data_IF_829546122899
#
_entry.id   IF_829546122899
#
_cell.length_a   1.000
_cell.length_b   1.000
_cell.length_c   1.000
_cell.angle_alpha   90.00
_cell.angle_beta   90.00
_cell.angle_gamma   90.00
#
_symmetry.space_group_name_H-M   'P 1'
#
loop_
_entity.id
_entity.type
_entity.pdbx_description
1 polymer ?
#
# COMPACT_ATOMS: atom_id res chain seq x y z
N UNK A 1 -30.81 52.15 -28.81
CA UNK A 1 -31.68 52.94 -27.78
C UNK A 1 -32.76 52.05 -27.38
N UNK A 2 -33.32 52.32 -26.20
CA UNK A 2 -34.84 51.53 -25.29
C UNK A 2 -35.81 52.25 -26.04
N UNK A 3 -37.23 51.69 -25.38
CA UNK A 3 -37.58 51.38 -24.18
C UNK A 3 -38.44 50.57 -24.43
N UNK A 4 -38.95 50.12 -22.91
CA UNK A 4 -40.08 49.42 -21.92
C UNK A 4 -40.44 48.30 -22.42
N UNK A 5 -40.78 47.48 -20.59
CA UNK A 5 -41.07 47.47 -19.31
C UNK A 5 -42.57 46.92 -19.11
N UNK A 6 -42.72 45.52 -18.73
CA UNK A 6 -44.03 45.47 -18.16
C UNK A 6 -44.21 44.38 -17.10
N UNK A 7 -44.90 44.62 -15.83
CA UNK A 7 -44.80 43.65 -14.79
C UNK A 7 -45.72 42.72 -15.21
N UNK A 8 -45.88 41.57 -14.31
CA UNK A 8 -46.76 41.05 -14.07
C UNK A 8 -46.37 40.20 -12.15
N UNK A 9 -47.17 40.36 -11.42
CA UNK A 9 -47.51 39.58 -10.19
C UNK A 9 -48.21 38.18 -9.99
N UNK A 10 -47.54 37.48 -8.96
CA UNK A 10 -48.90 37.08 -8.26
C UNK A 10 -48.13 36.33 -7.36
N UNK A 11 -49.25 36.22 -6.22
CA UNK A 11 -49.54 36.19 -4.88
C UNK A 11 -49.46 34.71 -4.75
N UNK A 12 -49.44 34.22 -3.32
CA UNK A 12 -49.81 32.43 -2.33
C UNK A 12 -48.87 31.95 -1.83
N UNK A 13 -48.82 31.39 -1.03
CA UNK A 13 -50.15 30.97 0.36
C UNK A 13 -49.47 31.45 1.52
N UNK A 14 -50.21 31.16 2.95
CA UNK A 14 -51.54 30.25 3.42
C UNK A 14 -51.14 29.34 4.52
N UNK A 15 -51.71 29.69 5.53
CA UNK A 15 -52.20 29.38 6.73
C UNK A 15 -51.39 28.76 7.77
N UNK A 16 -51.60 29.45 9.12
CA UNK A 16 -51.58 28.98 10.77
C UNK A 16 -52.04 27.41 10.96
N UNK A 17 -51.26 26.97 11.33
CA UNK A 17 -52.04 25.60 12.54
C UNK A 17 -51.24 24.96 13.37
N UNK A 18 -51.34 25.31 14.64
CA UNK A 18 -51.48 25.21 16.06
C UNK A 18 -50.40 24.17 16.59
N UNK A 19 -49.74 24.72 17.56
CA UNK A 19 -49.08 23.24 18.67
C UNK A 19 -50.42 22.73 19.41
N UNK A 20 -49.73 21.37 19.29
CA UNK A 20 -50.28 20.45 20.13
C UNK A 20 -49.61 19.65 21.10
N UNK A 21 -49.02 19.80 22.25
CA UNK A 21 -48.43 19.12 22.96
C UNK A 21 -48.70 17.69 23.03
N UNK A 22 -47.70 16.41 23.03
CA UNK A 22 -48.12 15.24 23.90
C UNK A 22 -46.88 14.89 24.44
N UNK A 23 -46.88 14.36 25.94
CA UNK A 23 -45.56 13.46 26.46
C UNK A 23 -45.97 12.40 26.26
N UNK A 24 -44.78 11.49 25.99
CA UNK A 24 -45.17 9.96 25.77
C UNK A 24 -43.85 9.53 26.22
N UNK A 25 -44.16 8.86 27.29
CA UNK A 25 -43.05 7.68 28.07
C UNK A 25 -41.37 7.72 27.95
N UNK A 26 -41.17 7.93 28.95
CA UNK A 26 -39.66 6.96 29.11
C UNK A 26 -39.97 5.10 29.40
N UNK A 27 -40.06 4.61 28.49
CA UNK A 27 -39.63 3.19 28.74
C UNK A 27 -37.99 3.11 29.18
N UNK A 28 -37.71 1.83 30.09
CA UNK A 28 -36.59 1.60 30.64
C UNK A 28 -36.09 0.63 29.13
N UNK A 29 -34.90 1.21 28.43
CA UNK A 29 -34.05 0.32 27.75
C UNK A 29 -33.25 -0.69 28.91
N UNK A 30 -33.92 -2.07 28.19
CA UNK A 30 -33.34 -3.06 29.02
C UNK A 30 -31.93 -3.33 29.08
N UNK A 31 -31.05 -3.77 29.98
CA UNK A 31 -29.67 -3.61 30.42
C UNK A 31 -28.83 -4.34 28.81
N UNK A 32 -27.79 -4.04 28.74
CA UNK A 32 -27.44 -4.52 27.12
C UNK A 32 -26.29 -5.51 28.15
N UNK A 33 -26.72 -6.62 27.45
CA UNK A 33 -26.05 -7.85 28.34
C UNK A 33 -24.66 -7.60 27.55
N UNK A 34 -23.37 -7.47 28.24
CA UNK A 34 -22.79 -7.50 27.53
C UNK A 34 -21.81 -8.44 27.16
N UNK A 35 -22.15 -9.02 25.88
CA UNK A 35 -21.67 -9.89 25.31
C UNK A 35 -20.22 -9.53 24.45
N UNK A 36 -19.14 -9.71 25.78
CA UNK A 36 -17.93 -10.01 25.55
C UNK A 36 -17.37 -10.19 24.43
N UNK A 37 -17.30 -9.73 23.35
CA UNK A 37 -17.11 -10.40 21.67
C UNK A 37 -15.54 -10.99 22.02
N UNK A 38 -15.40 -11.92 22.13
CA UNK A 38 -14.32 -13.25 22.23
C UNK A 38 -13.27 -12.65 21.33
N UNK A 39 -12.12 -12.55 21.73
CA UNK A 39 -10.82 -11.70 21.05
C UNK A 39 -10.85 -12.48 20.16
N UNK A 40 -10.70 -12.35 18.18
CA UNK A 40 -9.58 -13.08 17.77
C UNK A 40 -8.58 -14.01 18.49
N UNK A 41 -8.72 -15.35 17.70
CA UNK A 41 -7.49 -15.90 18.32
C UNK A 41 -6.31 -15.37 16.95
N UNK A 42 -4.48 -14.80 17.74
CA UNK A 42 -4.54 -14.91 16.56
C UNK A 42 -3.97 -15.61 16.04
N UNK A 43 -4.38 -15.94 14.77
CA UNK A 43 -3.40 -16.77 13.62
C UNK A 43 -2.05 -16.58 13.68
N UNK A 44 -1.60 -17.47 12.96
CA UNK A 44 0.31 -17.28 12.89
C UNK A 44 0.14 -16.20 11.97
N UNK A 45 1.09 -15.36 12.75
CA UNK A 45 1.03 -13.58 12.06
C UNK A 45 2.47 -13.98 10.94
N UNK A 46 2.27 -13.71 10.09
CA UNK A 46 2.84 -13.47 9.06
C UNK A 46 3.71 -12.06 9.27
N UNK A 47 4.90 -12.13 9.81
CA UNK A 47 5.67 -10.60 10.46
C UNK A 47 7.03 -10.51 10.28
N UNK A 48 7.81 -9.63 10.32
CA UNK A 48 8.97 -9.53 10.37
C UNK A 48 10.24 -9.63 8.92
N UNK A 49 11.12 -9.78 9.42
CA UNK A 49 12.23 -10.28 7.84
C UNK A 49 11.46 -11.05 7.14
N UNK A 50 11.02 -11.03 6.43
CA UNK A 50 10.11 -12.09 5.25
C UNK A 50 10.82 -12.76 4.25
N UNK A 51 12.28 -12.00 3.65
CA UNK A 51 12.96 -12.65 2.83
C UNK A 51 14.09 -13.28 3.60
N UNK A 52 14.56 -13.29 5.08
CA UNK A 52 15.51 -14.24 5.73
C UNK A 52 14.27 -15.39 6.44
N UNK A 53 13.05 -15.17 6.33
CA UNK A 53 12.31 -16.30 6.66
C UNK A 53 11.67 -17.15 5.88
N UNK A 54 11.24 -16.67 4.63
CA UNK A 54 10.60 -17.64 3.49
C UNK A 54 11.02 -17.39 2.30
N UNK A 55 12.71 -16.93 1.69
CA UNK A 55 13.54 -16.71 0.84
C UNK A 55 14.97 -16.53 1.30
N UNK A 56 15.80 -16.55 -0.02
CA UNK A 56 16.88 -16.26 0.45
C UNK A 56 17.10 -14.56 0.21
N UNK A 57 17.67 -13.86 0.97
CA UNK A 57 18.12 -12.37 0.92
C UNK A 57 19.79 -12.33 0.63
N UNK A 58 20.06 -11.28 -0.61
CA UNK A 58 20.82 -11.08 -1.23
C UNK A 58 21.77 -10.11 0.23
N UNK A 59 23.22 -10.32 -0.01
CA UNK A 59 24.15 -8.96 0.61
C UNK A 59 23.90 -7.66 0.42
N UNK A 60 24.07 -6.64 1.25
CA UNK A 60 23.60 -5.56 1.41
C UNK A 60 22.43 -5.28 1.15
N UNK A 61 21.06 -5.65 1.53
CA UNK A 61 19.73 -5.46 1.64
C UNK A 61 19.38 -5.25 3.50
N UNK A 62 19.08 -4.27 3.60
CA UNK A 62 18.58 -4.33 5.00
C UNK A 62 17.15 -3.92 5.28
N UNK A 63 16.59 -4.33 6.57
CA UNK A 63 15.16 -4.94 6.62
C UNK A 63 14.61 -3.51 7.49
N UNK A 64 13.91 -2.35 6.49
CA UNK A 64 13.73 -1.19 7.76
C UNK A 64 12.16 -1.59 8.12
N UNK A 65 11.06 -2.11 7.42
CA UNK A 65 10.35 -2.50 8.49
C UNK A 65 9.40 -3.80 8.16
N UNK A 66 8.14 -4.35 8.77
CA UNK A 66 7.16 -4.87 8.34
C UNK A 66 5.92 -4.38 8.52
N UNK A 67 4.98 -4.14 8.27
CA UNK A 67 3.79 -3.96 8.33
C UNK A 67 2.67 -4.96 7.71
N UNK A 68 1.36 -5.26 8.31
CA UNK A 68 0.34 -5.89 7.97
C UNK A 68 -0.36 -5.54 6.66
N UNK A 69 -0.82 -5.96 5.93
CA UNK A 69 -1.66 -5.61 4.81
C UNK A 69 -2.94 -5.06 5.21
N UNK A 70 -3.38 -4.11 4.07
CA UNK A 70 -5.28 -3.65 4.54
C UNK A 70 -6.19 -5.16 4.83
N UNK A 71 -6.66 -4.39 5.68
CA UNK A 71 -8.27 -5.27 5.70
C UNK A 71 -8.83 -6.14 4.66
N UNK A 72 -9.45 -6.50 4.19
CA UNK A 72 -9.91 -7.01 3.40
C UNK A 72 -9.22 -7.32 1.41
N UNK A 73 -8.02 -7.04 1.50
CA UNK A 73 -7.02 -6.66 0.78
C UNK A 73 -6.11 -8.27 0.72
N UNK A 74 -5.72 -8.70 -0.66
CA UNK A 74 -5.20 -9.91 -1.12
C UNK A 74 -3.33 -10.10 0.05
N UNK A 75 -3.01 -8.91 0.03
CA UNK A 75 -1.67 -8.64 0.69
C UNK A 75 -1.72 -8.84 1.99
N UNK A 76 -1.07 -10.27 2.73
CA UNK A 76 -1.31 -10.39 4.21
C UNK A 76 -0.45 -9.53 5.26
N UNK A 77 0.92 -9.37 4.43
CA UNK A 77 1.92 -8.51 5.28
C UNK A 77 3.05 -7.96 4.16
N UNK A 78 3.51 -7.04 4.69
CA UNK A 78 4.81 -6.53 3.27
C UNK A 78 5.90 -5.92 4.46
N UNK A 79 7.27 -6.76 3.81
CA UNK A 79 8.29 -6.01 4.77
C UNK A 79 9.22 -4.98 3.52
N UNK A 80 9.68 -3.92 3.96
CA UNK A 80 10.12 -3.33 3.57
C UNK A 80 11.37 -2.88 3.67
N UNK A 81 12.33 -3.25 2.63
CA UNK A 81 14.01 -3.34 2.66
C UNK A 81 14.36 -1.91 1.93
N UNK A 82 15.99 -2.08 2.04
CA UNK A 82 16.29 -0.61 1.33
C UNK A 82 17.90 -1.48 1.26
N UNK A 83 18.18 -0.90 0.04
CA UNK A 83 19.87 -1.49 -0.27
C UNK A 83 20.13 0.03 -1.25
N UNK A 84 21.54 0.07 -0.90
CA UNK A 84 22.13 1.44 -2.03
C UNK A 84 22.54 1.16 -3.55
N UNK A 85 22.67 2.19 -3.77
CA UNK A 85 23.06 1.97 -5.21
C UNK A 85 23.96 1.41 -5.93
N UNK A 86 25.02 1.47 -5.44
CA UNK A 86 26.59 0.83 -5.00
C UNK A 86 25.98 -0.57 -5.18
N UNK A 87 25.27 -1.67 -4.34
CA UNK A 87 24.58 -2.69 -4.42
C UNK A 87 23.46 -3.13 -5.32
N UNK A 88 22.86 -1.98 -5.78
CA UNK A 88 21.41 -2.38 -6.58
C UNK A 88 21.85 -3.34 -7.63
N UNK A 89 23.07 -3.32 -8.30
CA UNK A 89 23.30 -4.19 -9.31
C UNK A 89 23.42 -5.17 -8.95
N UNK A 90 23.56 -6.01 -7.42
CA UNK A 90 23.51 -7.15 -6.98
C UNK A 90 22.47 -7.50 -6.91
N UNK A 91 21.78 -7.08 -5.76
CA UNK A 91 20.49 -7.51 -5.51
C UNK A 91 19.58 -7.00 -6.60
N UNK A 92 19.40 -6.92 -7.97
CA UNK A 92 18.85 -6.56 -8.60
C UNK A 92 18.96 -7.92 -9.54
N UNK A 93 20.38 -8.22 -9.63
CA UNK A 93 20.48 -9.81 -10.44
C UNK A 93 20.46 -10.83 -9.65
N UNK A 94 20.79 -10.81 -8.59
CA UNK A 94 19.68 -11.77 -7.47
C UNK A 94 18.16 -12.05 -7.24
N UNK A 95 17.47 -11.16 -7.21
CA UNK A 95 16.32 -11.35 -7.27
C UNK A 95 15.69 -11.55 -8.64
N UNK A 96 16.19 -11.17 -10.04
CA UNK A 96 16.12 -11.65 -11.12
C UNK A 96 16.45 -13.50 -11.33
N UNK A 97 18.04 -13.87 -11.26
CA UNK A 97 18.00 -15.29 -10.96
C UNK A 97 17.07 -16.17 -10.33
N UNK A 98 16.72 -15.68 -8.71
CA UNK A 98 16.15 -16.93 -8.19
C UNK A 98 14.81 -16.59 -8.01
N UNK A 99 14.24 -15.25 -8.23
CA UNK A 99 12.65 -14.87 -8.50
C UNK A 99 11.89 -14.66 -9.60
N UNK A 100 12.86 -14.65 -10.66
CA UNK A 100 12.39 -14.15 -11.62
C UNK A 100 11.42 -12.79 -11.95
N UNK A 101 12.40 -12.04 -11.38
CA UNK A 101 11.69 -10.72 -11.05
C UNK A 101 13.08 -9.90 -12.85
N UNK A 102 11.62 -9.06 -13.03
CA UNK A 102 12.37 -7.92 -14.17
C UNK A 102 13.15 -7.32 -14.49
N UNK A 103 14.19 -7.07 -15.11
CA UNK A 103 15.33 -6.25 -14.89
C UNK A 103 14.70 -4.72 -14.90
N UNK A 104 15.46 -4.43 -13.63
CA UNK A 104 15.23 -2.68 -13.75
C UNK A 104 15.52 -1.86 -14.67
N UNK A 105 14.52 -1.27 -15.39
CA UNK A 105 14.55 0.74 -16.69
C UNK A 105 14.25 1.46 -15.37
N UNK A 106 14.53 2.41 -16.59
CA UNK A 106 14.38 3.92 -15.86
C UNK A 106 12.89 4.09 -16.52
N UNK A 107 11.70 4.44 -15.45
CA UNK A 107 10.65 5.01 -16.12
C UNK A 107 10.06 5.87 -15.47
N UNK A 108 9.81 7.11 -16.38
CA UNK A 108 9.09 8.48 -16.18
C UNK A 108 10.50 9.41 -14.85
N UNK A 109 10.29 8.79 -13.42
CA UNK A 109 11.31 9.62 -12.49
C UNK A 109 11.88 8.31 -11.26
N UNK A 110 11.73 7.17 -11.91
CA UNK A 110 11.67 5.76 -10.97
C UNK A 110 12.42 4.83 -11.78
N UNK A 111 13.43 3.66 -11.05
CA UNK A 111 13.55 2.70 -11.42
C UNK A 111 12.75 1.70 -11.41
N UNK A 112 12.65 0.47 -11.80
CA UNK A 112 11.24 -0.38 -11.75
C UNK A 112 11.76 -1.76 -12.88
N UNK A 113 10.80 -2.75 -12.08
CA UNK A 113 11.17 -4.10 -13.17
C UNK A 113 10.54 -3.57 -14.49
N UNK A 114 10.74 -3.89 -15.41
CA UNK A 114 10.91 -4.05 -16.58
C UNK A 114 9.18 -4.76 -16.90
N UNK A 115 8.04 -4.71 -17.81
CA UNK A 115 6.64 -4.71 -17.58
C UNK A 115 6.04 -5.02 -16.59
N UNK A 116 6.51 -4.55 -15.31
CA UNK A 116 6.04 -4.66 -14.24
C UNK A 116 6.46 -6.37 -13.34
N UNK A 117 7.30 -6.93 -14.03
CA UNK A 117 7.48 -8.30 -13.34
C UNK A 117 8.22 -8.90 -12.27
N UNK A 118 7.25 -8.64 -11.03
CA UNK A 118 7.85 -8.74 -9.84
C UNK A 118 8.32 -10.05 -9.78
N UNK A 119 9.44 -10.64 -8.95
CA UNK A 119 9.79 -11.96 -8.61
C UNK A 119 8.81 -12.42 -7.90
N UNK A 120 8.72 -14.17 -7.66
CA UNK A 120 7.56 -14.30 -6.81
C UNK A 120 8.47 -16.08 -6.40
N UNK A 121 8.10 -16.20 -5.20
CA UNK A 121 8.42 -17.53 -4.58
C UNK A 121 7.01 -18.11 -4.25
N UNK A 122 6.64 -19.49 -4.16
CA UNK A 122 6.07 -20.13 -3.75
C UNK A 122 6.61 -20.76 -2.42
N UNK A 123 6.74 -20.58 -1.24
CA UNK A 123 7.82 -21.13 -0.24
C UNK A 123 7.14 -21.72 0.45
N UNK A 124 7.59 -23.45 0.70
CA UNK A 124 7.29 -24.31 1.25
C UNK A 124 6.98 -24.19 2.70
N UNK A 125 7.92 -22.84 3.47
CA UNK A 125 7.43 -22.89 4.42
C UNK A 125 6.32 -21.73 4.94
N UNK A 126 5.68 -20.87 3.96
CA UNK A 126 4.60 -19.97 3.94
C UNK A 126 3.17 -21.33 3.22
N UNK A 127 3.49 -21.97 2.49
CA UNK A 127 2.28 -22.77 2.24
C UNK A 127 1.89 -23.85 3.83
N UNK A 128 3.10 -23.94 4.43
CA UNK A 128 2.64 -24.76 5.53
C UNK A 128 2.04 -23.69 6.55
N UNK A 129 1.87 -22.31 6.52
CA UNK A 129 0.52 -21.37 7.15
C UNK A 129 -0.41 -21.37 6.40
N UNK A 130 -0.69 -21.13 5.18
CA UNK A 130 -1.83 -21.27 4.69
C UNK A 130 -1.25 -21.69 2.57
N UNK A 131 -2.10 -22.99 2.23
CA UNK A 131 -2.05 -23.60 1.16
C UNK A 131 -1.53 -21.90 -0.51
N UNK A 132 -2.37 -21.72 -0.19
CA UNK A 132 -2.79 -20.22 -0.90
C UNK A 132 -1.52 -18.80 -0.78
N UNK A 133 -0.68 -19.35 0.02
CA UNK A 133 0.27 -17.95 0.24
C UNK A 133 1.05 -17.73 -1.05
N UNK A 134 1.49 -16.83 -1.64
CA UNK A 134 2.61 -16.67 -2.19
C UNK A 134 3.52 -15.47 -1.57
N UNK A 135 4.77 -15.44 -1.94
CA UNK A 135 5.90 -14.12 -1.79
C UNK A 135 5.83 -13.27 -3.10
N UNK A 136 6.06 -12.02 -3.18
CA UNK A 136 6.31 -11.39 -4.01
C UNK A 136 7.09 -10.60 -3.96
N UNK A 137 8.15 -10.12 -4.86
CA UNK A 137 9.41 -9.41 -4.71
C UNK A 137 9.32 -8.12 -5.90
N UNK A 138 9.59 -7.07 -5.56
CA UNK A 138 9.86 -5.68 -6.20
C UNK A 138 10.49 -5.14 -5.65
N UNK A 139 11.68 -4.87 -6.25
CA UNK A 139 12.53 -3.38 -6.01
C UNK A 139 12.59 -2.66 -6.97
N UNK A 140 12.33 -1.48 -6.49
CA UNK A 140 12.80 -0.02 -7.32
C UNK A 140 13.06 1.34 -6.61
N UNK A 141 12.78 2.40 -7.30
CA UNK A 141 13.26 3.14 -6.63
C UNK A 141 12.24 4.34 -7.19
N UNK A 142 12.70 5.51 -6.49
CA UNK A 142 11.33 6.45 -7.21
C UNK A 142 11.61 8.39 -6.76
N UNK A 143 10.93 9.24 -6.95
CA UNK A 143 11.43 10.17 -7.30
C UNK A 143 11.94 10.84 -6.09
N UNK A 144 11.32 10.28 -5.15
CA UNK A 144 12.15 10.92 -3.74
C UNK A 144 12.59 10.27 -3.15
N UNK A 145 13.04 8.84 -3.38
CA UNK A 145 14.50 8.11 -3.06
C UNK A 145 15.67 9.17 -3.96
N UNK A 146 15.88 9.82 -4.92
CA UNK A 146 16.50 10.09 -5.87
C UNK A 146 16.21 11.55 -6.12
N UNK A 147 15.52 12.30 -5.15
CA UNK A 147 15.57 13.58 -5.34
C UNK A 147 17.05 14.44 -5.35
N UNK A 148 18.14 13.71 -4.54
CA UNK A 148 19.28 14.77 -4.89
C UNK A 148 19.90 14.30 -6.19
N UNK A 149 19.54 13.21 -6.44
CA UNK A 149 20.87 12.96 -8.23
C UNK A 149 20.01 13.61 -9.04
N UNK A 150 18.13 13.54 -8.99
CA UNK A 150 17.51 14.47 -9.76
C UNK A 150 17.42 16.05 -9.86
N UNK A 151 18.02 16.54 -8.82
CA UNK A 151 18.06 17.81 -8.53
C UNK A 151 19.44 18.73 -8.97
N UNK A 152 20.59 17.90 -7.80
CA UNK A 152 21.92 18.29 -8.14
C UNK A 152 22.41 17.22 -8.81
N UNK A 153 22.41 16.41 -9.75
CA UNK A 153 23.01 15.87 -10.20
C UNK A 153 23.36 16.17 -11.42
N UNK A 154 24.53 16.06 -12.33
CA UNK A 154 24.65 16.23 -13.58
C UNK A 154 23.70 15.58 -14.44
N UNK A 155 23.19 16.26 -15.76
CA UNK A 155 22.19 15.33 -16.58
C UNK A 155 22.66 14.15 -17.09
N UNK A 156 21.46 13.10 -16.29
CA UNK A 156 21.36 11.68 -16.65
C UNK A 156 22.33 10.79 -15.53
N UNK A 157 22.33 11.38 -14.19
CA UNK A 157 23.15 10.74 -12.99
C UNK A 157 22.15 9.76 -12.50
N UNK A 158 20.46 10.06 -12.50
CA UNK A 158 19.46 8.97 -11.97
C UNK A 158 19.65 8.22 -12.91
N UNK A 159 20.04 8.33 -14.30
CA UNK A 159 19.98 6.88 -15.09
C UNK A 159 21.51 5.90 -14.85
N UNK A 160 22.11 6.50 -14.13
CA UNK A 160 23.53 4.97 -13.34
C UNK A 160 22.44 4.65 -11.95
N UNK A 161 22.37 3.79 -12.09
CA UNK A 161 22.02 2.81 -10.32
C UNK A 161 22.90 3.15 -9.70
N UNK A 162 23.96 3.33 -9.99
CA UNK A 162 24.94 3.40 -8.75
C UNK A 162 24.97 4.95 -8.23
N UNK A 163 24.82 5.95 -8.69
CA UNK A 163 24.42 7.42 -8.72
C UNK A 163 23.66 7.57 -7.63
N UNK A 164 21.94 6.50 -7.76
CA UNK A 164 21.29 6.26 -7.05
C UNK A 164 21.03 6.36 -5.41
N UNK A 165 21.16 7.10 -4.81
CA UNK A 165 21.30 6.69 -3.46
C UNK A 165 20.72 5.68 -2.67
N UNK A 166 19.50 5.23 -3.50
CA UNK A 166 18.85 4.08 -2.63
C UNK A 166 17.76 3.79 -3.61
N UNK A 167 17.73 2.17 -3.12
CA UNK A 167 16.25 1.33 -4.12
C UNK A 167 15.95 1.00 -2.69
N UNK A 168 14.51 0.60 -3.07
CA UNK A 168 13.49 0.25 -2.03
C UNK A 168 12.86 -1.12 -2.22
N UNK A 169 13.16 -2.14 -1.55
CA UNK A 169 12.41 -3.90 -2.07
C UNK A 169 11.30 -3.52 -1.02
N UNK A 170 10.32 -4.24 -1.87
CA UNK A 170 8.76 -4.73 -1.10
C UNK A 170 8.76 -6.22 -1.13
N UNK A 171 8.79 -7.06 -0.27
CA UNK A 171 8.08 -8.48 -0.13
C UNK A 171 6.93 -8.07 0.42
N UNK A 172 6.12 -8.62 -0.37
CA UNK A 172 4.78 -9.15 0.26
C UNK A 172 4.20 -10.40 0.15
N UNK A 173 3.92 -10.98 1.18
CA UNK A 173 2.64 -12.20 1.15
C UNK A 173 1.54 -11.96 0.74
N UNK A 174 1.25 -12.67 -0.41
CA UNK A 174 -0.55 -12.66 -0.76
C UNK A 174 -0.98 -14.03 -0.42
N UNK A 175 -2.04 -13.78 -0.65
CA UNK A 175 -3.30 -14.88 -0.67
C UNK A 175 -3.73 -14.97 -2.15
N UNK A 176 -3.33 -15.77 -2.94
CA UNK A 176 -3.98 -16.39 -4.38
C UNK A 176 -4.35 -17.05 -4.82
#
# INVERSE_FOLDING_TARGET
MSPFLFLVFCLSAGNAAKLSAQAGSRRALPAQETTRAAKPKAGPRVWGDLLQKYAAKPAGVTLVGCRAGQPGGQTVAIATYQVSGANAAGAEQFFRAHYGMGSLVFVCCGWEPAAGKSGQLASATLRKINPNYALLITMYSDAQTMEKTLLHGGSGAYRDKRKVPLFIIEAKVVDV
#
